data_IF_543970791473
#
_entry.id   IF_543970791473
#
_cell.length_a   1.000
_cell.length_b   1.000
_cell.length_c   1.000
_cell.angle_alpha   90.00
_cell.angle_beta   90.00
_cell.angle_gamma   90.00
#
_symmetry.space_group_name_H-M   'P 1'
#
loop_
_entity.id
_entity.type
_entity.pdbx_description
1 polymer ?
#
# COMPACT_ATOMS: atom_id res chain seq x y z
N UNK A 1 -14.07 -40.91 -20.24
CA UNK A 1 -13.92 -42.35 -19.79
C UNK A 1 -15.33 -43.13 -19.14
N UNK A 2 -15.49 -44.00 -19.43
CA UNK A 2 -16.62 -44.57 -19.47
C UNK A 2 -16.22 -45.23 -17.89
N UNK A 3 -17.37 -44.74 -16.62
CA UNK A 3 -16.59 -45.03 -15.54
C UNK A 3 -17.63 -46.43 -15.15
N UNK A 4 -17.21 -47.80 -15.07
CA UNK A 4 -18.06 -48.95 -14.87
C UNK A 4 -19.21 -49.05 -14.01
N UNK A 5 -19.76 -48.41 -13.58
CA UNK A 5 -20.84 -47.88 -13.07
C UNK A 5 -21.88 -47.14 -13.30
N UNK A 6 -21.86 -46.98 -14.88
CA UNK A 6 -22.97 -47.24 -15.69
C UNK A 6 -23.70 -48.07 -16.43
N UNK A 7 -22.53 -49.14 -16.10
CA UNK A 7 -23.20 -50.66 -16.90
C UNK A 7 -24.59 -51.26 -16.06
N UNK A 8 -25.53 -51.39 -17.16
CA UNK A 8 -26.88 -52.06 -16.93
C UNK A 8 -26.87 -53.11 -16.14
N UNK A 9 -26.04 -53.86 -15.86
CA UNK A 9 -25.97 -55.31 -14.98
C UNK A 9 -25.93 -55.07 -13.11
N UNK A 10 -25.57 -53.67 -12.79
CA UNK A 10 -25.71 -53.69 -11.04
C UNK A 10 -26.96 -53.04 -11.14
N UNK A 11 -27.92 -53.93 -10.91
CA UNK A 11 -29.34 -54.02 -10.93
C UNK A 11 -29.97 -53.31 -9.31
N UNK A 12 -29.00 -52.52 -8.66
CA UNK A 12 -29.18 -51.94 -7.16
C UNK A 12 -28.67 -50.89 -6.81
N UNK A 13 -27.69 -50.18 -8.25
CA UNK A 13 -27.91 -48.06 -7.96
C UNK A 13 -28.54 -47.82 -9.30
N UNK A 14 -29.60 -47.03 -9.17
CA UNK A 14 -30.28 -46.09 -10.00
C UNK A 14 -29.54 -44.80 -10.21
N UNK A 15 -28.91 -44.77 -10.87
CA UNK A 15 -27.76 -43.34 -10.86
C UNK A 15 -28.77 -42.82 -12.14
N UNK A 16 -29.14 -41.34 -11.37
CA UNK A 16 -29.83 -40.48 -12.54
C UNK A 16 -28.76 -40.10 -13.22
N UNK A 17 -29.21 -39.90 -14.71
CA UNK A 17 -28.26 -39.01 -15.47
C UNK A 17 -28.25 -37.52 -14.67
N UNK A 18 -26.75 -37.07 -14.85
CA UNK A 18 -26.19 -36.08 -14.57
C UNK A 18 -26.71 -34.99 -15.05
N UNK A 19 -27.41 -33.70 -14.68
CA UNK A 19 -27.37 -32.74 -15.10
C UNK A 19 -26.43 -31.97 -16.38
N UNK A 20 -27.15 -31.67 -17.25
CA UNK A 20 -25.90 -30.99 -18.42
C UNK A 20 -25.48 -29.86 -17.48
N UNK A 21 -24.01 -29.38 -17.68
CA UNK A 21 -23.31 -28.20 -17.16
C UNK A 21 -24.18 -27.38 -17.56
N UNK A 22 -24.66 -25.95 -16.81
CA UNK A 22 -25.42 -25.13 -17.19
C UNK A 22 -23.92 -23.85 -17.35
N UNK A 23 -23.76 -23.20 -19.18
CA UNK A 23 -22.99 -22.15 -19.72
C UNK A 23 -22.37 -21.82 -18.68
N UNK A 24 -21.29 -21.54 -18.14
CA UNK A 24 -20.54 -20.72 -17.48
C UNK A 24 -20.71 -19.31 -17.63
N UNK A 25 -21.14 -18.84 -19.19
CA UNK A 25 -21.42 -17.31 -19.93
C UNK A 25 -22.87 -17.31 -19.98
N UNK A 26 -23.34 -16.12 -19.31
CA UNK A 26 -24.79 -15.70 -19.18
C UNK A 26 -25.27 -15.77 -21.21
N UNK A 27 -25.95 -16.25 -21.00
CA UNK A 27 -26.30 -16.55 -23.29
C UNK A 27 -27.17 -15.12 -23.44
N UNK A 28 -27.39 -14.07 -21.98
CA UNK A 28 -27.95 -12.75 -22.32
C UNK A 28 -27.35 -11.16 -21.99
N UNK A 29 -25.83 -11.90 -22.41
CA UNK A 29 -24.76 -10.99 -22.45
C UNK A 29 -24.85 -9.93 -23.63
N UNK A 30 -25.54 -9.10 -23.25
CA UNK A 30 -25.37 -7.82 -24.66
C UNK A 30 -24.09 -6.99 -24.62
N UNK A 31 -22.91 -7.36 -25.85
CA UNK A 31 -22.08 -6.72 -25.73
C UNK A 31 -22.32 -5.15 -25.68
N UNK A 32 -21.81 -5.15 -24.14
CA UNK A 32 -21.82 -3.45 -24.00
C UNK A 32 -20.77 -3.15 -25.24
N UNK A 33 -20.81 -1.72 -25.64
CA UNK A 33 -20.63 -0.92 -26.82
C UNK A 33 -18.71 -0.67 -25.97
N UNK A 34 -18.26 -0.57 -26.93
CA UNK A 34 -16.78 -0.74 -26.62
C UNK A 34 -16.40 1.02 -25.66
N UNK A 35 -16.27 1.13 -24.47
CA UNK A 35 -16.16 2.46 -23.76
C UNK A 35 -15.08 3.01 -24.29
N UNK A 36 -15.67 4.29 -24.34
CA UNK A 36 -14.65 5.16 -25.30
C UNK A 36 -13.53 5.39 -24.37
N UNK A 37 -12.01 5.26 -24.88
CA UNK A 37 -11.16 4.91 -24.51
C UNK A 37 -10.22 6.94 -24.35
N UNK A 38 -10.56 7.10 -23.03
CA UNK A 38 -9.73 8.83 -22.60
C UNK A 38 -8.58 9.04 -23.02
N UNK A 39 -8.25 9.99 -23.80
CA UNK A 39 -6.99 10.13 -24.39
C UNK A 39 -6.05 10.55 -22.80
N UNK A 40 -4.79 11.17 -23.05
CA UNK A 40 -3.87 11.39 -21.68
C UNK A 40 -4.43 12.91 -21.44
N UNK A 41 -5.13 13.55 -22.33
CA UNK A 41 -5.26 15.09 -21.52
C UNK A 41 -6.68 15.28 -20.96
N UNK A 42 -7.65 13.99 -21.08
CA UNK A 42 -8.70 14.52 -21.14
C UNK A 42 -8.73 13.59 -19.62
N UNK A 43 -7.79 12.50 -19.28
CA UNK A 43 -7.41 12.14 -18.21
C UNK A 43 -6.38 13.35 -16.83
N UNK A 44 -5.72 14.06 -17.70
CA UNK A 44 -5.24 15.09 -16.66
C UNK A 44 -6.43 16.40 -16.36
N UNK A 45 -7.11 16.66 -17.63
CA UNK A 45 -8.28 17.79 -17.31
C UNK A 45 -9.37 16.81 -16.22
N UNK A 46 -9.53 15.57 -16.33
CA UNK A 46 -10.57 15.40 -15.41
C UNK A 46 -9.59 15.57 -14.13
N UNK A 47 -8.49 15.07 -13.90
CA UNK A 47 -8.05 14.76 -12.48
C UNK A 47 -8.14 16.08 -12.16
N UNK A 48 -7.55 17.48 -12.65
CA UNK A 48 -6.70 18.69 -12.29
C UNK A 48 -8.62 19.35 -11.69
N UNK A 49 -9.47 18.71 -12.03
CA UNK A 49 -10.64 19.38 -11.86
C UNK A 49 -11.65 18.33 -10.61
N UNK A 50 -10.52 17.51 -10.48
CA UNK A 50 -11.63 16.51 -9.15
C UNK A 50 -12.30 15.63 -9.09
N UNK A 51 -12.26 15.17 -10.87
CA UNK A 51 -13.34 14.28 -10.94
C UNK A 51 -12.81 12.93 -10.22
N UNK A 52 -13.18 12.25 -9.37
CA UNK A 52 -12.98 10.76 -8.35
C UNK A 52 -13.51 9.78 -9.42
N UNK A 53 -14.15 9.77 -10.63
CA UNK A 53 -14.26 8.82 -11.35
C UNK A 53 -12.70 8.72 -12.20
N UNK A 54 -12.94 10.13 -12.91
CA UNK A 54 -11.54 9.72 -13.54
C UNK A 54 -10.03 9.64 -12.94
N UNK A 55 -10.25 10.16 -11.77
CA UNK A 55 -8.79 9.75 -10.94
C UNK A 55 -8.89 8.50 -10.67
N UNK A 56 -10.30 7.50 -10.13
CA UNK A 56 -10.13 6.11 -10.03
C UNK A 56 -9.90 5.65 -11.18
N UNK A 57 -10.51 5.93 -12.45
CA UNK A 57 -9.62 5.30 -13.87
C UNK A 57 -8.23 5.59 -14.23
N UNK A 58 -7.64 6.55 -13.81
CA UNK A 58 -6.34 7.21 -14.40
C UNK A 58 -5.23 5.83 -13.00
N UNK A 59 -5.69 5.60 -11.78
CA UNK A 59 -5.24 4.72 -11.38
C UNK A 59 -5.62 3.16 -11.43
N UNK A 60 -6.22 3.04 -12.32
CA UNK A 60 -7.10 1.19 -12.72
C UNK A 60 -5.43 1.61 -13.54
N UNK A 61 -4.56 2.50 -14.28
CA UNK A 61 -4.17 2.66 -15.46
C UNK A 61 -2.98 2.05 -15.09
N UNK A 62 -2.28 3.22 -14.09
CA UNK A 62 -1.17 2.92 -12.84
C UNK A 62 -0.84 1.37 -12.39
N UNK A 63 -1.96 0.65 -11.90
CA UNK A 63 -2.33 -0.49 -11.50
C UNK A 63 -2.22 -1.49 -12.20
N UNK A 64 -2.25 -1.30 -13.65
CA UNK A 64 -1.92 -2.38 -15.22
C UNK A 64 -0.83 -3.04 -15.10
N UNK A 65 -0.61 -4.04 -15.31
CA UNK A 65 0.64 -4.63 -15.61
C UNK A 65 0.95 -4.88 -17.33
N UNK A 66 -0.32 -3.83 -18.13
CA UNK A 66 -0.06 -3.83 -19.40
C UNK A 66 0.83 -3.12 -19.96
N UNK A 67 1.45 -3.09 -20.80
CA UNK A 67 2.43 -1.65 -21.25
C UNK A 67 1.52 -0.90 -22.10
N UNK A 68 0.74 -1.03 -22.82
CA UNK A 68 -0.01 0.17 -22.85
C UNK A 68 -0.34 0.70 -22.12
N UNK A 69 -1.10 0.34 -21.15
CA UNK A 69 -1.80 1.46 -20.11
C UNK A 69 -0.67 1.92 -19.29
N UNK A 70 0.21 1.42 -18.73
CA UNK A 70 1.93 1.80 -18.01
C UNK A 70 1.93 3.06 -18.98
N UNK A 71 2.33 2.91 -20.43
CA UNK A 71 2.76 4.00 -21.22
C UNK A 71 1.76 5.37 -21.19
N UNK A 72 0.37 5.04 -21.38
CA UNK A 72 -0.13 6.19 -20.96
C UNK A 72 -0.43 6.57 -19.03
N UNK A 73 -0.38 6.11 -18.28
CA UNK A 73 -0.14 6.13 -16.95
C UNK A 73 1.01 7.30 -16.74
N UNK A 74 1.97 6.81 -17.41
CA UNK A 74 3.30 7.54 -16.80
C UNK A 74 3.03 9.16 -18.00
N UNK A 75 2.68 9.44 -18.55
CA UNK A 75 2.22 10.22 -19.26
C UNK A 75 1.47 11.33 -18.88
N UNK A 76 0.31 10.71 -18.28
CA UNK A 76 -0.74 11.33 -17.17
C UNK A 76 -0.23 11.67 -15.84
N UNK A 77 0.77 10.82 -15.63
CA UNK A 77 1.44 11.33 -14.07
C UNK A 77 2.71 12.58 -14.51
N UNK A 78 3.19 12.48 -15.48
CA UNK A 78 4.56 13.19 -15.80
C UNK A 78 3.75 14.83 -15.94
N UNK A 79 2.38 14.88 -16.64
CA UNK A 79 1.82 16.01 -16.85
C UNK A 79 0.63 16.59 -15.48
N UNK A 80 0.47 15.35 -14.93
CA UNK A 80 -0.13 16.10 -13.28
C UNK A 80 0.74 16.32 -12.42
N UNK A 81 2.22 16.00 -12.96
CA UNK A 81 3.09 16.35 -11.87
C UNK A 81 3.32 18.34 -11.20
N UNK A 82 3.11 18.80 -12.22
CA UNK A 82 3.32 20.62 -11.36
C UNK A 82 1.89 20.54 -10.84
N UNK A 83 0.91 20.04 -10.59
CA UNK A 83 -0.07 20.11 -9.70
C UNK A 83 -0.23 19.42 -8.60
N UNK A 84 1.21 18.42 -8.34
CA UNK A 84 1.19 17.93 -6.91
C UNK A 84 1.86 18.40 -6.23
N UNK A 85 2.59 18.08 -4.97
CA UNK A 85 3.58 18.05 -3.71
C UNK A 85 2.66 19.08 -2.52
N UNK A 86 1.36 19.62 -3.18
CA UNK A 86 0.91 20.36 -1.73
C UNK A 86 -0.13 19.84 -1.17
N UNK A 87 0.26 18.72 -0.31
CA UNK A 87 -0.36 17.87 0.67
C UNK A 87 -0.08 17.43 1.74
N UNK A 88 -0.68 17.04 2.68
CA UNK A 88 -0.07 16.51 4.44
C UNK A 88 0.35 14.90 3.49
N UNK A 89 1.67 14.03 3.68
CA UNK A 89 1.06 12.79 3.46
C UNK A 89 1.52 12.29 5.07
N UNK A 90 0.46 11.09 5.64
CA UNK A 90 0.84 10.52 6.59
C UNK A 90 0.57 8.91 6.69
N UNK A 91 1.79 8.66 6.88
CA UNK A 91 2.18 6.71 6.91
C UNK A 91 1.54 6.61 8.85
N UNK A 92 0.15 5.50 8.41
CA UNK A 92 -0.32 4.86 9.50
C UNK A 92 -0.06 3.51 9.71
N UNK A 93 0.90 2.55 10.59
CA UNK A 93 1.10 1.21 10.66
C UNK A 93 0.40 1.24 12.15
N UNK A 94 1.13 -0.06 12.93
CA UNK A 94 0.19 -0.86 13.83
C UNK A 94 0.28 -2.16 13.92
N UNK A 95 -0.04 -2.84 14.73
CA UNK A 95 -0.28 -4.29 14.99
C UNK A 95 -1.20 -4.85 14.77
N UNK A 96 -1.89 -6.13 14.03
CA UNK A 96 -2.71 -6.88 14.02
C UNK A 96 -4.10 -6.41 15.30
N UNK A 97 -5.20 -5.59 15.08
CA UNK A 97 -6.05 -5.83 15.99
C UNK A 97 -5.89 -4.33 16.65
N UNK A 98 -5.08 -3.83 16.58
CA UNK A 98 -4.26 -2.45 16.84
C UNK A 98 -5.93 -0.98 16.66
N UNK A 99 -6.50 -1.89 15.82
CA UNK A 99 -7.94 -0.78 15.73
C UNK A 99 -7.29 0.39 14.37
N UNK A 100 -6.04 0.03 13.75
CA UNK A 100 -5.94 0.71 12.37
C UNK A 100 -7.43 1.61 11.14
N UNK A 101 -7.70 0.49 11.20
CA UNK A 101 -9.20 0.75 10.27
C UNK A 101 -10.31 1.93 11.16
N UNK A 102 -10.71 1.64 12.16
CA UNK A 102 -11.17 2.37 12.93
C UNK A 102 -10.90 3.43 13.09
N UNK A 103 -9.45 3.49 13.54
CA UNK A 103 -8.70 5.10 13.52
C UNK A 103 -8.18 5.73 12.57
N UNK A 104 -8.36 5.29 11.31
CA UNK A 104 -8.48 5.97 10.45
C UNK A 104 -9.67 6.74 9.67
N UNK A 105 -10.48 5.91 10.15
CA UNK A 105 -12.18 6.45 9.92
C UNK A 105 -12.17 7.45 10.84
N UNK A 106 -11.86 7.46 11.76
CA UNK A 106 -12.34 8.33 13.03
C UNK A 106 -11.56 9.49 12.40
N UNK A 107 -10.09 9.57 12.30
CA UNK A 107 -9.19 10.37 12.42
C UNK A 107 -9.49 11.26 10.84
N UNK A 108 -9.77 10.76 9.83
CA UNK A 108 -10.11 11.06 8.59
C UNK A 108 -11.68 12.26 8.60
N UNK A 109 -12.48 11.56 9.50
CA UNK A 109 -13.62 12.24 9.23
C UNK A 109 -13.09 13.43 10.30
N UNK A 110 -12.48 13.30 11.66
CA UNK A 110 -12.08 14.60 12.20
C UNK A 110 -11.39 15.55 11.83
N UNK A 111 -10.35 14.89 10.63
CA UNK A 111 -9.79 16.50 9.51
C UNK A 111 -10.28 16.81 8.70
N UNK A 112 -11.48 16.35 8.07
CA UNK A 112 -12.23 16.44 7.36
C UNK A 112 -13.35 17.58 7.76
N UNK A 113 -13.76 17.52 9.42
CA UNK A 113 -14.72 18.01 10.08
C UNK A 113 -14.10 19.29 10.47
N UNK A 114 -13.13 19.48 10.98
CA UNK A 114 -12.50 20.59 11.45
C UNK A 114 -11.31 21.24 11.00
N UNK A 115 -10.77 20.76 9.96
CA UNK A 115 -9.75 21.44 9.05
C UNK A 115 -10.07 21.43 7.70
N UNK A 116 -11.51 21.09 7.16
CA UNK A 116 -11.68 20.93 6.26
C UNK A 116 -10.95 20.33 4.49
N UNK A 117 -10.93 20.31 3.45
CA UNK A 117 -10.34 19.94 2.61
C UNK A 117 -10.78 18.24 1.97
N UNK A 118 -10.09 18.12 1.54
CA UNK A 118 -10.21 16.51 0.71
C UNK A 118 -8.65 15.44 1.22
N UNK A 119 -9.10 13.92 1.70
CA UNK A 119 -8.35 13.18 2.30
C UNK A 119 -8.49 12.07 1.31
N UNK A 120 -7.74 11.37 1.06
CA UNK A 120 -7.38 9.90 -0.02
C UNK A 120 -6.66 9.26 0.88
N UNK A 121 -7.14 7.69 1.08
CA UNK A 121 -6.94 6.76 2.29
C UNK A 121 -6.24 5.58 1.05
N UNK A 122 -5.48 5.40 0.60
CA UNK A 122 -4.05 4.36 0.41
C UNK A 122 -3.79 3.35 1.21
N UNK A 123 -3.56 2.03 0.62
CA UNK A 123 -3.39 0.85 1.37
C UNK A 123 -1.78 0.44 0.74
N UNK A 124 -1.23 -0.42 1.35
CA UNK A 124 -0.26 -1.06 1.05
C UNK A 124 0.00 -2.57 1.52
N UNK A 125 -0.22 -3.82 0.95
CA UNK A 125 -0.17 -5.26 1.34
C UNK A 125 0.33 -5.63 0.76
N UNK A 126 1.42 -6.14 1.38
CA UNK A 126 2.50 -6.62 0.47
C UNK A 126 1.78 -8.62 0.39
N UNK A 127 0.56 -8.92 1.24
CA UNK A 127 0.12 -10.36 0.58
C UNK A 127 -0.97 -10.37 -0.46
N UNK A 128 -0.74 -8.86 -1.30
CA UNK A 128 -1.27 -8.38 -2.66
C UNK A 128 -0.73 -9.43 -3.86
N UNK A 129 0.91 -9.51 -3.62
CA UNK A 129 1.41 -10.67 -4.35
C UNK A 129 0.52 -11.73 -4.57
N UNK A 130 -0.50 -12.67 -3.39
CA UNK A 130 -0.54 -13.69 -3.44
C UNK A 130 -2.47 -13.40 -4.51
N UNK A 131 -2.89 -12.74 -3.30
CA UNK A 131 -4.39 -12.20 -3.87
C UNK A 131 -4.72 -11.52 -4.82
N UNK A 132 -3.70 -11.36 -5.94
CA UNK A 132 -4.23 -10.10 -7.00
C UNK A 132 -4.16 -8.96 -6.77
N UNK A 133 -4.61 -8.21 -5.43
CA UNK A 133 -5.19 -7.42 -5.04
C UNK A 133 -6.59 -7.55 -4.50
N UNK A 134 -7.13 -6.75 -3.78
CA UNK A 134 -8.51 -6.56 -2.72
C UNK A 134 -9.36 -5.45 -3.96
N UNK A 135 -10.40 -6.03 -4.28
CA UNK A 135 -11.48 -5.39 -4.80
C UNK A 135 -12.38 -4.61 -3.69
N UNK A 136 -12.66 -5.00 -2.59
CA UNK A 136 -13.74 -4.62 -1.78
C UNK A 136 -13.51 -5.03 -0.33
N UNK A 137 -12.10 -5.10 0.34
CA UNK A 137 -12.03 -5.91 1.31
C UNK A 137 -11.39 -4.58 2.65
N UNK A 138 -11.10 -3.51 1.92
CA UNK A 138 -10.69 -2.63 2.94
C UNK A 138 -11.64 -1.11 3.21
N UNK A 139 -12.58 -0.93 1.86
CA UNK A 139 -14.17 0.07 2.35
C UNK A 139 -14.82 -0.48 3.43
N UNK A 140 -14.86 -1.61 3.28
CA UNK A 140 -16.15 -2.20 4.74
C UNK A 140 -15.24 -2.10 5.81
N UNK A 141 -14.42 -1.58 6.10
CA UNK A 141 -13.79 -1.39 7.45
C UNK A 141 -13.87 0.11 8.21
N UNK A 142 -14.24 1.01 6.87
CA UNK A 142 -13.80 2.00 7.03
C UNK A 142 -15.12 2.79 6.39
N UNK A 143 -16.18 2.32 7.18
CA UNK A 143 -17.51 2.38 6.76
C UNK A 143 -18.61 3.88 6.89
N UNK A 144 -17.83 5.01 7.40
CA UNK A 144 -18.46 6.01 7.47
C UNK A 144 -17.61 7.11 6.35
N UNK A 145 -16.17 7.11 6.64
CA UNK A 145 -15.21 8.00 5.54
C UNK A 145 -15.15 7.14 4.06
N UNK A 146 -15.71 6.10 4.13
CA UNK A 146 -15.59 4.75 2.54
C UNK A 146 -17.30 6.02 1.69
N UNK A 147 -18.11 6.78 2.65
CA UNK A 147 -19.33 7.27 2.00
C UNK A 147 -19.08 8.77 1.79
N UNK A 148 -18.09 9.38 2.66
CA UNK A 148 -17.68 10.76 2.84
C UNK A 148 -17.56 11.24 1.21
N UNK A 149 -17.76 12.43 0.82
CA UNK A 149 -18.11 13.13 -0.16
C UNK A 149 -16.62 13.46 -1.06
N UNK A 150 -15.76 13.76 0.36
CA UNK A 150 -14.68 14.67 0.43
C UNK A 150 -13.52 13.58 0.41
N UNK A 151 -13.82 12.52 0.35
CA UNK A 151 -12.97 10.96 0.72
C UNK A 151 -12.51 10.22 -0.28
N UNK A 152 -11.28 9.80 -0.58
CA UNK A 152 -11.03 8.84 -1.95
C UNK A 152 -10.27 7.70 -0.89
N UNK A 153 -10.85 6.60 -1.09
CA UNK A 153 -10.20 5.41 -0.25
C UNK A 153 -9.92 4.32 -1.80
N UNK A 154 -8.86 3.68 -2.10
CA UNK A 154 -7.89 3.27 -2.81
C UNK A 154 -7.50 2.20 -1.68
N UNK A 155 -8.16 0.45 -1.85
CA UNK A 155 -6.82 -0.82 -1.31
C UNK A 155 -5.78 -0.91 -2.23
N UNK A 156 -5.15 -1.97 -1.59
CA UNK A 156 -3.82 -2.55 -2.16
C UNK A 156 -3.65 -1.96 -3.44
N UNK A 157 -2.43 -2.02 -4.06
CA UNK A 157 -2.58 -2.36 -5.76
C UNK A 157 -2.43 -3.38 -5.62
N UNK A 158 -2.11 -4.51 -7.14
CA UNK A 158 -1.52 -5.72 -7.17
C UNK A 158 -0.48 -5.30 -8.02
N UNK A 159 0.60 -5.79 -7.47
CA UNK A 159 2.29 -5.84 -8.27
C UNK A 159 2.71 -7.31 -7.91
N UNK A 160 3.51 -7.76 -8.44
CA UNK A 160 4.22 -9.09 -8.08
C UNK A 160 5.70 -8.95 -7.23
N UNK A 161 5.66 -8.01 -6.41
CA UNK A 161 6.52 -7.67 -5.24
C UNK A 161 5.97 -6.64 -4.61
N UNK A 162 7.08 -6.61 -3.57
CA UNK A 162 6.12 -5.05 -2.53
C UNK A 162 6.72 -3.89 -2.95
N UNK A 163 8.09 -3.63 -3.87
CA UNK A 163 8.72 -2.54 -4.75
C UNK A 163 7.33 -2.46 -5.17
N UNK A 164 7.07 -2.92 -6.30
CA UNK A 164 6.15 -2.46 -7.65
C UNK A 164 4.75 -1.97 -6.59
N UNK A 165 4.19 -2.93 -5.56
CA UNK A 165 3.17 -1.77 -5.03
C UNK A 165 3.53 -0.56 -4.48
N UNK A 166 4.65 -0.29 -3.96
CA UNK A 166 4.88 0.79 -3.36
C UNK A 166 5.45 1.85 -4.17
N UNK A 167 5.45 1.22 -5.38
CA UNK A 167 5.85 2.12 -6.31
C UNK A 167 4.86 2.82 -7.40
N UNK A 168 3.33 1.76 -7.13
CA UNK A 168 2.47 2.14 -7.64
C UNK A 168 2.06 3.11 -6.41
N UNK A 169 1.53 3.13 -5.53
CA UNK A 169 0.86 3.84 -4.33
C UNK A 169 1.60 4.99 -4.64
N UNK A 170 3.21 5.33 -4.48
CA UNK A 170 3.50 6.76 -4.79
C UNK A 170 3.09 7.58 -6.05
N UNK A 171 2.65 6.97 -6.92
CA UNK A 171 2.23 7.49 -8.36
C UNK A 171 0.99 7.49 -8.34
N UNK A 172 0.05 6.81 -7.35
CA UNK A 172 -1.09 7.22 -7.08
C UNK A 172 -1.62 8.51 -6.51
N UNK A 173 -0.20 8.37 -5.09
CA UNK A 173 0.17 10.16 -4.57
C UNK A 173 -0.11 11.23 -5.13
N UNK A 174 0.50 11.20 -6.12
CA UNK A 174 0.53 12.12 -7.23
C UNK A 174 -0.93 12.75 -8.27
N UNK A 175 -1.31 11.83 -8.50
CA UNK A 175 -2.89 11.94 -9.18
C UNK A 175 -3.82 12.04 -8.18
N UNK A 176 -3.17 12.00 -6.40
CA UNK A 176 -4.05 12.43 -5.41
C UNK A 176 -4.05 14.09 -5.29
N UNK A 177 -3.01 14.16 -5.09
CA UNK A 177 -2.85 15.38 -5.37
C UNK A 177 -3.01 16.82 -6.21
N UNK A 178 -2.83 15.96 -7.73
CA UNK A 178 -3.16 16.58 -8.19
C UNK A 178 -4.84 17.10 -8.40
N UNK A 179 -5.50 15.92 -7.92
CA UNK A 179 -7.00 15.86 -8.10
C UNK A 179 -7.70 16.92 -6.85
N UNK A 180 -6.39 17.46 -6.28
CA UNK A 180 -6.65 18.60 -5.24
C UNK A 180 -6.92 18.25 -3.78
N UNK A 181 -6.39 16.39 -3.33
CA UNK A 181 -6.58 16.05 -1.88
C UNK A 181 -5.08 16.52 -1.57
N UNK A 182 -5.90 17.01 -0.16
CA UNK A 182 -4.12 17.68 0.29
C UNK A 182 -4.23 17.19 1.72
N UNK A 183 -4.87 15.99 1.87
CA UNK A 183 -4.38 14.94 2.99
C UNK A 183 -4.29 13.79 2.57
N UNK A 184 -3.30 13.06 2.86
CA UNK A 184 -2.98 11.46 1.99
C UNK A 184 -2.51 10.74 3.21
N UNK A 185 -3.30 10.00 3.77
CA UNK A 185 -3.19 8.69 4.53
C UNK A 185 -2.39 7.70 3.83
N UNK A 186 -1.33 6.75 3.95
CA UNK A 186 -0.82 5.27 3.38
C UNK A 186 -0.89 4.86 4.87
N UNK A 187 -1.65 3.92 4.57
CA UNK A 187 -1.75 2.55 5.60
C UNK A 187 -0.62 1.67 5.33
N UNK A 188 -0.34 0.29 6.29
CA UNK A 188 0.20 -0.31 6.37
C UNK A 188 -0.79 -2.12 6.57
N UNK A 189 -1.44 -2.62 5.44
CA UNK A 189 -1.87 -4.21 5.90
C UNK A 189 -1.55 -4.89 6.04
N UNK A 190 -1.98 -6.10 7.11
CA UNK A 190 -1.30 -7.35 6.94
C UNK A 190 -0.11 -7.31 8.04
N UNK A 191 0.86 -8.60 7.67
CA UNK A 191 1.87 -9.05 8.08
C UNK A 191 2.88 -8.75 7.86
N UNK A 192 4.08 -7.64 7.92
CA UNK A 192 4.96 -7.78 6.17
C UNK A 192 5.97 -6.69 6.57
N UNK A 193 7.12 -6.15 6.46
CA UNK A 193 8.25 -5.41 6.17
C UNK A 193 7.75 -3.72 5.66
N UNK A 194 6.14 -3.62 5.55
CA UNK A 194 5.72 -2.32 4.28
C UNK A 194 6.16 -1.42 5.11
N UNK A 195 6.39 -1.16 6.24
CA UNK A 195 6.48 -0.04 7.11
C UNK A 195 7.55 1.15 6.54
N UNK A 196 8.69 0.12 6.40
CA UNK A 196 9.72 1.16 5.45
C UNK A 196 9.51 1.56 3.99
N UNK A 197 8.52 1.14 2.97
CA UNK A 197 7.98 1.46 2.41
C UNK A 197 6.75 2.77 2.43
N UNK A 198 6.13 2.30 3.95
CA UNK A 198 5.02 3.58 3.97
C UNK A 198 6.12 4.69 3.82
N UNK A 199 6.90 4.94 5.01
CA UNK A 199 7.99 5.49 5.48
C UNK A 199 9.00 6.18 4.79
N UNK A 200 9.28 5.31 3.70
CA UNK A 200 10.01 6.49 2.37
C UNK A 200 8.89 6.96 1.49
N UNK A 201 7.67 7.40 1.79
CA UNK A 201 7.03 8.30 0.67
C UNK A 201 5.77 8.88 1.65
N UNK A 202 5.78 9.49 3.12
CA UNK A 202 5.24 10.05 3.80
C UNK A 202 6.14 11.18 4.92
N UNK A 203 5.37 12.31 5.24
CA UNK A 203 5.73 12.95 6.05
C UNK A 203 5.80 13.11 7.40
N UNK A 204 4.84 12.40 7.90
CA UNK A 204 5.01 12.13 8.76
C UNK A 204 4.28 10.50 9.20
N UNK A 205 4.74 9.48 10.30
CA UNK A 205 4.86 8.41 10.32
C UNK A 205 4.15 7.63 11.76
N UNK A 206 2.96 7.63 11.92
CA UNK A 206 1.94 7.30 13.04
C UNK A 206 2.01 6.25 12.98
N UNK A 207 2.54 5.36 14.48
CA UNK A 207 2.80 4.20 14.97
C UNK A 207 1.24 4.08 16.51
N UNK A 208 0.64 3.52 15.66
CA UNK A 208 -0.47 2.68 16.25
C UNK A 208 -0.50 1.34 17.24
N UNK A 209 -0.63 1.09 18.49
CA UNK A 209 -0.10 0.43 19.89
C UNK A 209 -1.44 0.29 20.38
N UNK A 210 -1.68 -1.28 21.50
CA UNK A 210 -2.13 -1.25 22.03
C UNK A 210 -1.31 -1.73 23.39
N UNK A 211 -2.56 -1.52 24.72
CA UNK A 211 -1.69 -1.77 26.02
C UNK A 211 -1.86 -3.46 26.15
N UNK A 212 -0.89 -4.35 27.17
CA UNK A 212 -1.43 -5.84 27.46
C UNK A 212 -0.84 -6.33 26.67
N UNK A 213 0.04 -6.34 25.63
CA UNK A 213 0.68 -7.33 24.62
C UNK A 213 1.48 -8.21 25.41
N UNK A 214 1.81 -8.07 26.76
CA UNK A 214 2.96 -8.50 27.23
C UNK A 214 4.42 -7.61 27.14
N UNK A 215 5.45 -8.17 26.90
CA UNK A 215 6.86 -6.71 27.20
C UNK A 215 6.59 -6.31 26.03
N UNK A 216 6.06 -4.95 25.85
CA UNK A 216 5.48 -4.53 24.68
C UNK A 216 5.85 -3.51 23.73
N UNK A 217 7.62 -3.60 24.38
CA UNK A 217 8.58 -3.72 23.37
C UNK A 217 8.86 -4.59 22.55
N UNK A 218 9.41 -5.41 23.13
CA UNK A 218 9.70 -7.32 21.94
C UNK A 218 8.47 -7.65 20.88
N UNK A 219 7.41 -6.91 21.02
CA UNK A 219 6.32 -7.13 19.87
C UNK A 219 6.46 -6.31 18.50
N UNK A 220 7.50 -5.22 18.80
CA UNK A 220 7.74 -3.87 17.38
C UNK A 220 9.31 -3.87 17.67
N UNK A 221 9.45 -4.67 16.00
CA UNK A 221 10.69 -4.93 15.20
C UNK A 221 11.60 -3.04 15.76
N UNK A 222 12.60 -3.21 16.18
CA UNK A 222 13.77 -1.82 16.49
C UNK A 222 13.94 -1.08 15.78
N UNK A 223 13.91 -1.59 13.84
CA UNK A 223 13.53 -0.87 13.28
C UNK A 223 11.94 0.29 13.17
N UNK A 224 11.03 -0.22 13.19
CA UNK A 224 9.87 0.34 13.35
C UNK A 224 9.46 1.14 14.35
N UNK A 225 10.48 1.33 15.41
CA UNK A 225 10.10 2.31 16.34
C UNK A 225 10.89 3.84 15.93
N UNK A 226 12.57 3.46 15.60
CA UNK A 226 13.29 4.17 14.99
C UNK A 226 12.73 5.18 13.61
N UNK A 227 11.56 4.60 13.26
CA UNK A 227 10.71 5.30 12.00
C UNK A 227 9.79 6.20 12.31
N UNK A 228 8.84 5.75 13.63
CA UNK A 228 7.98 7.11 14.51
C UNK A 228 8.34 8.62 14.68
N UNK A 229 7.01 8.95 13.70
CA UNK A 229 7.42 10.34 14.32
C UNK A 229 6.39 11.00 15.54
N UNK A 230 5.60 9.99 15.46
CA UNK A 230 4.61 10.15 16.98
C UNK A 230 4.07 8.14 16.80
N UNK A 231 3.63 7.74 17.99
CA UNK A 231 3.20 6.79 18.56
C UNK A 231 1.65 6.77 19.58
N UNK A 232 0.93 6.18 18.94
CA UNK A 232 -0.28 6.68 20.13
C UNK A 232 -1.06 4.71 20.28
N UNK A 233 -1.22 4.70 21.44
CA UNK A 233 -1.99 3.87 22.15
C UNK A 233 -3.71 4.28 22.89
N UNK A 234 -3.73 2.90 21.42
CA UNK A 234 -5.39 2.79 21.49
C UNK A 234 -5.99 2.08 22.49
N UNK A 235 -7.38 2.15 22.20
CA UNK A 235 -8.72 1.32 22.86
C UNK A 235 -7.75 2.25 24.45
N UNK A 236 -7.56 3.43 25.18
CA UNK A 236 -7.49 4.23 26.01
C UNK A 236 -8.91 4.42 26.72
N UNK A 237 -9.41 3.13 26.92
CA UNK A 237 -10.98 3.60 27.44
C UNK A 237 -11.18 2.60 28.97
N UNK A 238 -12.56 3.00 29.55
CA UNK A 238 -12.56 2.34 30.90
C UNK A 238 -11.58 1.74 31.52
N UNK A 239 -11.88 0.39 31.76
CA UNK A 239 -10.49 -0.65 32.53
C UNK A 239 -9.36 -0.22 32.10
N UNK A 240 -9.26 0.03 30.87
CA UNK A 240 -7.74 -0.19 30.32
C UNK A 240 -7.18 1.23 29.91
N UNK A 241 -7.70 2.46 30.65
CA UNK A 241 -6.95 3.06 30.78
C UNK A 241 -5.70 2.78 31.22
N UNK A 242 -5.54 3.31 32.38
CA UNK A 242 -4.30 3.00 33.05
C UNK A 242 -3.30 1.75 33.17
N UNK A 243 -3.62 0.99 31.66
CA UNK A 243 -2.93 -0.13 31.03
C UNK A 243 -2.24 0.73 30.11
N UNK A 244 -3.50 1.62 29.24
CA UNK A 244 -2.54 2.63 28.15
C UNK A 244 -1.37 3.40 28.86
N UNK A 245 -1.90 4.12 29.61
CA UNK A 245 -1.32 4.71 30.27
C UNK A 245 0.07 4.76 30.56
N UNK A 246 0.32 3.38 31.12
CA UNK A 246 1.39 2.85 31.52
C UNK A 246 2.00 2.71 30.24
N UNK A 247 1.58 2.09 29.38
CA UNK A 247 2.34 1.57 28.06
C UNK A 247 3.06 2.57 27.86
N UNK A 248 2.26 4.06 27.08
CA UNK A 248 2.48 5.20 26.53
C UNK A 248 4.18 5.70 27.59
N UNK A 249 3.97 5.32 28.92
CA UNK A 249 5.58 5.88 29.67
C UNK A 249 5.97 4.90 29.01
N UNK A 250 6.13 3.28 29.17
CA UNK A 250 7.63 2.70 28.71
C UNK A 250 7.59 2.97 27.33
N UNK A 251 6.93 3.28 26.02
CA UNK A 251 7.34 3.73 25.33
C UNK A 251 8.22 5.25 24.82
N UNK A 252 7.54 6.02 26.02
CA UNK A 252 8.56 7.29 26.32
C UNK A 252 9.90 7.11 26.68
N UNK A 253 9.57 6.41 27.55
CA UNK A 253 11.45 5.80 28.19
C UNK A 253 12.25 4.83 27.25
N UNK A 254 11.69 4.69 26.00
CA UNK A 254 12.13 3.94 25.17
C UNK A 254 12.81 4.44 24.25
N UNK A 255 11.97 5.48 23.79
CA UNK A 255 12.86 6.61 22.88
C UNK A 255 13.58 7.46 23.42
N UNK A 256 13.50 7.95 24.79
CA UNK A 256 15.04 8.51 24.95
C UNK A 256 16.08 7.82 24.94
N UNK A 257 16.25 6.40 24.63
CA UNK A 257 17.25 5.41 24.79
C UNK A 257 17.98 5.62 22.91
N UNK A 258 16.81 6.07 22.62
CA UNK A 258 17.58 5.83 20.79
C UNK A 258 18.15 7.59 20.40
N UNK A 259 18.62 7.27 19.45
CA UNK A 259 19.16 9.12 19.20
C UNK A 259 18.36 9.57 18.58
N UNK A 260 18.76 10.64 18.63
CA UNK A 260 17.92 12.26 18.36
C UNK A 260 17.80 11.78 16.70
N UNK A 261 16.32 12.16 15.89
CA UNK A 261 16.19 11.89 14.71
C UNK A 261 16.79 13.09 13.86
N UNK A 262 17.33 13.24 12.87
CA UNK A 262 17.51 14.20 11.56
C UNK A 262 16.60 15.09 12.08
N UNK A 263 15.23 14.75 11.78
CA UNK A 263 14.28 16.59 11.87
C UNK A 263 14.45 17.25 13.23
N UNK A 264 15.33 16.75 14.41
CA UNK A 264 14.99 17.43 15.67
C UNK A 264 14.36 17.12 16.26
N UNK A 265 12.75 16.44 15.99
CA UNK A 265 11.21 15.96 16.51
C UNK A 265 11.69 14.99 17.35
N UNK A 266 11.40 14.99 18.79
CA UNK A 266 11.12 13.87 19.53
C UNK A 266 10.17 13.74 19.38
N UNK A 267 9.94 12.52 19.26
CA UNK A 267 8.47 11.62 18.67
C UNK A 267 7.78 11.39 20.17
N UNK A 268 6.25 11.80 20.23
CA UNK A 268 5.60 11.99 21.36
C UNK A 268 4.93 10.57 21.28
N UNK A 269 4.52 10.14 22.49
CA UNK A 269 3.71 8.98 22.98
C UNK A 269 1.99 9.60 23.45
N UNK A 270 1.34 9.72 23.08
CA UNK A 270 0.26 9.74 23.17
C UNK A 270 -0.97 8.62 23.60
N UNK A 271 -2.14 8.78 24.08
CA UNK A 271 -2.94 7.54 24.35
C UNK A 271 -4.44 8.14 24.11
N UNK A 272 -5.58 7.41 23.18
CA UNK A 272 -6.28 7.65 22.45
C UNK A 272 -7.53 6.39 22.54
N UNK A 273 -9.10 6.94 22.39
CA UNK A 273 -9.72 5.79 22.28
C UNK A 273 -10.98 6.08 21.05
N UNK A 274 -10.00 5.09 19.78
CA UNK A 274 -10.43 5.33 18.27
C UNK A 274 -12.84 5.41 18.29
N UNK A 275 -12.55 3.89 19.07
CA UNK A 275 -14.02 3.80 19.28
C UNK A 275 -14.81 4.81 20.11
N UNK A 276 -14.37 5.27 21.02
CA UNK A 276 -15.21 6.67 22.00
C UNK A 276 -14.91 7.91 21.06
N UNK A 277 -13.92 8.09 20.55
CA UNK A 277 -13.37 9.53 19.87
C UNK A 277 -12.81 10.30 20.72
N UNK A 278 -12.14 9.50 21.64
CA UNK A 278 -11.55 10.50 23.32
C UNK A 278 -10.12 10.81 22.80
N UNK A 279 -9.49 11.79 22.84
CA UNK A 279 -8.05 12.09 22.85
C UNK A 279 -7.73 11.95 20.89
N UNK A 280 -8.48 12.11 20.00
CA UNK A 280 -8.27 12.39 18.61
C UNK A 280 -7.88 13.66 18.25
N UNK A 281 -8.64 14.90 19.27
CA UNK A 281 -7.91 15.96 19.03
C UNK A 281 -6.44 16.23 18.95
N UNK A 282 -6.37 15.94 20.31
CA UNK A 282 -4.66 15.61 20.81
C UNK A 282 -3.84 14.90 19.56
N UNK A 283 -3.84 14.01 19.42
CA UNK A 283 -3.46 13.11 18.54
C UNK A 283 -2.77 13.68 17.10
N UNK A 284 -3.95 14.33 16.81
CA UNK A 284 -3.86 15.94 15.57
C UNK A 284 -2.93 17.11 15.68
N UNK A 285 -3.41 17.11 16.86
CA UNK A 285 -2.07 18.81 17.46
C UNK A 285 -1.15 17.95 17.32
N UNK A 286 -0.86 16.85 17.94
CA UNK A 286 0.30 16.43 17.75
C UNK A 286 0.91 16.51 15.98
N UNK A 287 0.29 15.97 15.45
CA UNK A 287 0.50 16.07 13.79
C UNK A 287 0.97 17.27 13.31
N UNK A 288 0.01 18.10 13.61
CA UNK A 288 0.16 19.07 12.99
C UNK A 288 1.24 20.11 13.47
N UNK A 289 1.30 19.86 14.84
CA UNK A 289 2.50 20.62 15.24
C UNK A 289 4.05 19.65 15.01
N UNK A 290 3.69 19.09 14.30
CA UNK A 290 5.26 18.20 13.69
C UNK A 290 5.41 18.71 12.75
N UNK A 291 4.16 19.01 11.37
CA UNK A 291 4.52 19.43 10.22
C UNK A 291 4.90 20.69 10.14
N UNK A 292 4.56 22.15 10.99
CA UNK A 292 4.97 23.31 11.24
C UNK A 292 6.47 23.06 11.77
N UNK A 293 6.70 22.30 12.62
CA UNK A 293 8.01 21.72 13.07
C UNK A 293 9.17 22.12 11.68
N UNK A 294 8.85 20.69 11.07
CA UNK A 294 9.73 20.64 10.42
C UNK A 294 9.86 21.39 9.13
N UNK A 295 8.33 22.13 8.79
CA UNK A 295 8.68 23.14 7.75
C UNK A 295 9.69 24.27 7.81
N UNK A 296 9.26 24.53 9.23
CA UNK A 296 9.98 25.92 9.97
C UNK A 296 11.81 25.75 10.20
N UNK A 297 12.03 24.47 10.17
CA UNK A 297 13.27 23.92 10.07
C UNK A 297 13.94 23.73 8.87
N UNK A 298 13.02 23.84 7.88
CA UNK A 298 13.47 23.50 6.33
C UNK A 298 13.42 21.78 6.07
N UNK A 299 13.35 21.04 7.23
CA UNK A 299 13.58 19.23 6.80
C UNK A 299 12.12 18.57 6.04
N UNK A 300 10.76 19.44 5.97
CA UNK A 300 9.87 19.08 5.13
C UNK A 300 10.20 18.61 3.99
N UNK A 301 10.82 19.93 3.21
CA UNK A 301 11.38 19.57 1.59
C UNK A 301 12.39 18.78 1.74
N UNK A 302 13.53 18.95 2.34
CA UNK A 302 14.66 18.41 2.42
C UNK A 302 14.31 16.33 2.74
N UNK A 303 13.55 16.09 3.19
CA UNK A 303 12.52 14.97 3.46
C UNK A 303 12.40 14.53 2.42
N UNK A 304 11.19 14.96 1.48
CA UNK A 304 10.80 14.89 0.29
C UNK A 304 11.83 14.75 -0.79
N UNK A 305 12.82 15.54 -0.66
CA UNK A 305 14.02 15.37 -2.02
C UNK A 305 15.12 13.72 -1.59
N UNK A 306 15.07 13.69 -0.75
CA UNK A 306 15.36 12.29 0.01
C UNK A 306 14.61 11.02 -0.71
N UNK A 307 13.52 11.25 -0.44
CA UNK A 307 12.43 10.26 -0.75
C UNK A 307 12.61 10.01 -2.17
N UNK A 308 12.31 11.36 -2.75
CA UNK A 308 12.45 11.28 -4.38
C UNK A 308 13.63 10.55 -4.98
N UNK A 309 14.97 11.02 -4.79
CA UNK A 309 15.88 10.48 -4.84
C UNK A 309 16.09 8.50 -4.11
N UNK A 310 15.43 8.27 -3.07
CA UNK A 310 15.45 7.17 -2.91
C UNK A 310 14.59 6.24 -4.06
N UNK A 311 13.40 6.93 -4.53
CA UNK A 311 12.62 6.23 -5.60
C UNK A 311 12.74 6.14 -6.76
N UNK A 312 13.70 7.28 -7.20
CA UNK A 312 14.76 7.00 -8.28
C UNK A 312 15.71 5.69 -8.53
N UNK A 313 16.40 5.58 -7.73
CA UNK A 313 17.03 4.45 -7.35
C UNK A 313 16.23 3.38 -7.29
N UNK A 314 15.40 3.38 -6.62
CA UNK A 314 14.21 2.16 -6.66
C UNK A 314 13.81 1.48 -8.12
N UNK A 315 13.24 2.79 -8.44
CA UNK A 315 12.71 2.70 -10.15
C UNK A 315 13.94 1.67 -11.35
N UNK A 316 15.18 2.35 -10.78
CA UNK A 316 16.40 1.72 -11.49
C UNK A 316 16.13 0.05 -11.25
N UNK A 317 16.06 0.28 -10.06
CA UNK A 317 16.65 -1.81 -9.64
C UNK A 317 15.54 -2.66 -10.27
N UNK A 318 14.23 -1.56 -9.40
CA UNK A 318 12.92 -2.46 -10.43
C UNK A 318 13.24 -2.48 -12.29
N UNK A 319 13.02 -1.87 -12.41
CA UNK A 319 13.51 -1.66 -14.34
C UNK A 319 14.86 -2.57 -14.80
N UNK A 320 15.55 -2.57 -14.24
CA UNK A 320 16.88 -4.06 -14.44
C UNK A 320 16.54 -4.92 -14.00
N UNK A 321 15.89 -5.54 -13.11
CA UNK A 321 15.22 -6.38 -12.47
C UNK A 321 14.32 -7.10 -13.22
N UNK A 322 13.46 -6.23 -14.19
CA UNK A 322 12.18 -6.56 -14.69
C UNK A 322 12.72 -7.19 -15.86
N UNK A 323 13.55 -6.02 -16.33
CA UNK A 323 14.69 -6.50 -18.07
C UNK A 323 15.02 -7.34 -17.94
N UNK A 324 16.06 -7.70 -17.18
CA UNK A 324 16.47 -9.49 -16.99
C UNK A 324 15.44 -10.75 -16.97
N UNK A 325 14.29 -10.40 -15.97
CA UNK A 325 13.83 -11.50 -15.46
C UNK A 325 12.26 -11.76 -16.66
N UNK A 326 12.36 -10.73 -17.56
CA UNK A 326 11.11 -10.78 -18.80
C UNK A 326 11.73 -11.05 -19.97
N UNK A 327 13.38 -11.27 -20.07
CA UNK A 327 13.99 -11.63 -21.13
C UNK A 327 14.03 -13.24 -21.44
N UNK A 328 13.81 -12.92 -22.91
CA UNK A 328 12.78 -14.28 -23.20
C UNK A 328 13.72 -15.46 -23.29
N UNK A 329 14.99 -15.12 -23.32
CA UNK A 329 16.55 -16.57 -23.20
C UNK A 329 16.56 -16.33 -21.90
N UNK A 330 16.37 -15.54 -20.82
CA UNK A 330 16.83 -15.65 -19.74
C UNK A 330 15.52 -16.60 -18.75
N UNK A 331 14.32 -16.30 -19.18
CA UNK A 331 13.26 -17.37 -18.76
C UNK A 331 13.54 -18.17 -19.32
N UNK A 332 13.58 -18.75 -20.59
CA UNK A 332 13.88 -19.88 -21.00
C UNK A 332 15.40 -20.90 -20.38
N UNK A 333 16.18 -20.03 -19.43
CA UNK A 333 17.71 -21.03 -19.04
C UNK A 333 17.12 -21.06 -17.87
N UNK A 334 16.14 -20.22 -17.02
CA UNK A 334 16.19 -19.98 -15.81
C UNK A 334 16.31 -21.49 -14.96
N UNK A 335 14.54 -21.98 -15.23
CA UNK A 335 14.43 -23.42 -14.81
C UNK A 335 15.53 -24.35 -15.05
N UNK A 336 15.93 -24.63 -15.83
CA UNK A 336 17.21 -24.97 -16.05
C UNK A 336 18.11 -25.09 -15.07
N UNK A 337 18.84 -24.20 -14.45
CA UNK A 337 20.04 -23.00 -13.92
C UNK A 337 19.40 -23.41 -12.81
N UNK A 338 17.67 -23.36 -12.16
CA UNK A 338 17.30 -23.68 -10.68
C UNK A 338 17.65 -25.27 -10.28
N UNK A 339 17.20 -25.78 -11.46
CA UNK A 339 17.60 -27.43 -11.37
C UNK A 339 18.67 -27.81 -11.16
N UNK A 340 20.16 -27.17 -11.89
CA UNK A 340 21.17 -27.54 -11.28
C UNK A 340 21.57 -26.86 -9.76
N UNK A 341 21.45 -26.35 -9.53
CA UNK A 341 21.75 -25.53 -8.27
C UNK A 341 20.67 -26.57 -7.05
N UNK A 342 19.21 -26.52 -7.46
CA UNK A 342 18.71 -27.72 -6.20
C UNK A 342 18.98 -28.91 -6.11
N UNK A 343 20.01 -29.76 -7.39
CA UNK A 343 20.44 -30.91 -7.32
C UNK A 343 22.37 -30.82 -6.98
N UNK A 344 22.34 -29.39 -6.85
CA UNK A 344 24.36 -29.63 -6.27
C UNK A 344 24.75 -29.41 -7.44
N UNK A 345 24.31 -29.84 -8.62
CA UNK A 345 25.63 -29.52 -9.74
C UNK A 345 26.31 -28.20 -9.95
N UNK A 346 25.92 -27.30 -9.29
CA UNK A 346 26.11 -26.07 -9.86
C UNK A 346 25.75 -24.99 -8.66
N UNK A 347 26.78 -24.24 -8.14
CA UNK A 347 26.63 -23.66 -6.80
C UNK A 347 25.44 -22.37 -7.66
N UNK A 348 24.78 -21.58 -6.30
CA UNK A 348 23.58 -20.41 -6.73
C UNK A 348 24.66 -19.19 -7.35
N UNK A 349 26.01 -19.04 -6.89
CA UNK A 349 26.65 -17.88 -7.28
C UNK A 349 27.25 -18.16 -8.76
N UNK A 350 27.55 -19.41 -9.24
CA UNK A 350 27.70 -19.87 -10.81
C UNK A 350 26.72 -19.93 -11.59
N UNK A 351 25.26 -19.58 -11.00
CA UNK A 351 24.02 -20.12 -12.08
C UNK A 351 23.91 -18.83 -11.80
N UNK A 352 23.93 -17.79 -11.25
CA UNK A 352 23.47 -16.52 -11.36
C UNK A 352 24.80 -15.59 -12.37
N UNK A 353 25.90 -16.10 -11.93
CA UNK A 353 26.83 -15.26 -12.92
C UNK A 353 26.68 -16.04 -14.45
N UNK A 354 26.35 -17.00 -14.77
CA UNK A 354 25.85 -17.89 -16.24
C UNK A 354 24.80 -16.89 -17.00
N UNK A 355 24.09 -16.81 -15.81
CA UNK A 355 22.64 -16.21 -16.08
C UNK A 355 22.79 -14.57 -16.77
N UNK A 356 23.56 -13.78 -15.67
CA UNK A 356 24.16 -12.34 -15.85
C UNK A 356 24.97 -12.11 -17.43
N UNK A 357 25.65 -13.34 -17.54
CA UNK A 357 26.41 -12.90 -18.74
C UNK A 357 25.98 -13.57 -20.21
N UNK A 358 25.18 -13.94 -19.73
CA UNK A 358 24.23 -14.10 -21.10
C UNK A 358 23.29 -13.03 -21.30
N UNK A 359 22.71 -12.43 -20.35
CA UNK A 359 22.06 -11.49 -20.08
C UNK A 359 22.60 -10.10 -20.37
N UNK A 360 24.01 -10.15 -20.39
CA UNK A 360 24.63 -8.88 -20.93
C UNK A 360 25.45 -8.96 -22.33
N UNK A 361 25.46 -10.73 -22.69
CA UNK A 361 25.82 -10.67 -23.84
C UNK A 361 24.93 -10.03 -24.98
N UNK A 362 23.73 -10.24 -24.82
CA UNK A 362 22.31 -10.05 -25.75
C UNK A 362 22.34 -8.60 -25.48
N UNK A 363 22.36 -7.88 -24.60
CA UNK A 363 22.31 -6.33 -25.05
C UNK A 363 23.74 -5.64 -25.41
N UNK A 364 24.65 -6.16 -25.54
CA UNK A 364 25.42 -5.93 -26.43
C UNK A 364 25.18 -6.11 -28.06
N UNK A 365 24.21 -6.56 -28.32
CA UNK A 365 23.94 -7.22 -30.10
C UNK A 365 22.94 -6.04 -30.24
#
# INVERSE_FOLDING_TARGET
MEHPENSGEYKGLVVNAGIEQPSSVNPYLKRKPKKRQLSVAEYVEGIIKGDVTILSRAVTLVESVKPEHQAIAQEVIEKCLPYSGDSIRIGISGVPGAGKSTSIDVFGLHVLEKYGGKLAVLAIDPSSERSKGSILGDKTRMEKLSVHPKSFIRPSPSAGSLGGVARKTRETIVLCEAAGFDKIFVETVGVGQSETAVHSMVDFFLLIQLAGTGDELQGIKRGIMEMADGIVINKADGDNLERAKLAATQFRNALHLFPAPESGWTPQVLTYSGFYNLGVQEVWDMVYKYIDFVKDNGYFEHRRNEQSKYWMYETINEQLRDSFYQNPKIEAMLAGKENQVLKGNLTSFVAAKNLLDTYFAELKK
#
